data_IF_316416755686
#
_entry.id   IF_316416755686
#
_cell.length_a   1.000
_cell.length_b   1.000
_cell.length_c   1.000
_cell.angle_alpha   90.00
_cell.angle_beta   90.00
_cell.angle_gamma   90.00
#
_symmetry.space_group_name_H-M   'P 1'
#
loop_
_entity.id
_entity.type
_entity.pdbx_description
1 polymer ?
#
# COMPACT_ATOMS: atom_id res chain seq x y z
N UNK A 1 7.94 -8.96 -11.08
CA UNK A 1 7.86 -7.69 -10.31
C UNK A 1 6.31 -7.93 -10.48
N UNK A 2 5.59 -7.64 -9.02
CA UNK A 2 4.77 -7.37 -8.58
C UNK A 2 4.29 -5.99 -7.46
N UNK A 3 2.86 -5.61 -7.87
CA UNK A 3 2.56 -4.14 -7.01
C UNK A 3 3.04 -4.35 -5.54
N UNK A 4 3.28 -3.50 -5.02
CA UNK A 4 4.04 -3.18 -3.74
C UNK A 4 3.08 -3.83 -2.60
N UNK A 5 3.76 -4.76 -1.73
CA UNK A 5 2.66 -4.94 -0.45
C UNK A 5 3.89 -4.16 1.06
N UNK A 6 2.86 -4.48 2.14
CA UNK A 6 3.43 -3.53 2.97
C UNK A 6 3.37 -4.47 4.40
N UNK A 7 4.15 -5.01 4.98
CA UNK A 7 3.61 -5.95 5.88
C UNK A 7 4.02 -5.26 7.35
N UNK A 8 4.90 -4.66 7.30
CA UNK A 8 5.43 -4.17 8.76
C UNK A 8 5.78 -2.39 8.63
N UNK A 9 6.49 -2.16 9.93
CA UNK A 9 6.38 -0.39 10.00
C UNK A 9 8.16 -0.67 9.21
N UNK A 10 8.52 -1.50 9.67
CA UNK A 10 9.98 -1.02 9.01
C UNK A 10 10.02 -1.01 7.34
N UNK A 11 8.96 -2.01 6.74
CA UNK A 11 8.99 -2.08 5.18
C UNK A 11 8.68 -1.13 4.83
N UNK A 12 7.25 -0.22 5.66
CA UNK A 12 6.81 1.34 5.19
C UNK A 12 7.83 2.81 5.58
N UNK A 13 8.71 2.17 6.44
CA UNK A 13 10.11 3.41 6.55
C UNK A 13 10.98 3.24 5.26
N UNK A 14 10.84 2.16 4.87
CA UNK A 14 12.04 1.57 3.95
C UNK A 14 11.35 2.48 2.54
N UNK A 15 10.10 2.06 2.47
CA UNK A 15 9.56 2.20 0.98
C UNK A 15 9.32 4.57 1.42
N UNK A 16 9.35 4.49 2.26
CA UNK A 16 9.65 6.06 2.53
C UNK A 16 10.88 6.79 1.84
N UNK A 17 11.68 6.56 2.46
CA UNK A 17 13.22 7.03 2.39
C UNK A 17 13.34 6.14 0.69
N UNK A 18 13.06 5.22 0.44
CA UNK A 18 12.91 5.25 -1.54
C UNK A 18 12.55 5.93 -2.55
N UNK A 19 11.18 6.56 -1.83
CA UNK A 19 10.56 7.32 -2.53
C UNK A 19 11.04 8.66 -1.98
N UNK A 20 11.82 9.42 -1.10
CA UNK A 20 12.07 10.48 -0.79
C UNK A 20 13.46 10.49 -2.15
N UNK A 21 14.38 9.73 -1.64
CA UNK A 21 15.57 9.31 -2.91
C UNK A 21 15.40 9.46 -4.25
N UNK A 22 14.20 9.07 -4.64
CA UNK A 22 13.61 8.72 -5.80
C UNK A 22 13.37 10.30 -6.95
N UNK A 23 12.52 11.11 -5.64
CA UNK A 23 12.46 12.55 -6.30
C UNK A 23 10.95 12.68 -7.16
N UNK A 24 10.10 11.16 -6.83
CA UNK A 24 9.32 11.43 -7.93
C UNK A 24 7.61 11.93 -6.61
N UNK A 25 6.46 12.41 -7.40
CA UNK A 25 5.23 12.25 -7.12
C UNK A 25 5.16 12.65 -5.47
N UNK A 26 3.78 12.54 -5.05
CA UNK A 26 3.76 12.53 -3.07
C UNK A 26 3.07 11.12 -3.24
N UNK A 27 1.98 10.69 -4.33
CA UNK A 27 0.85 9.67 -3.63
C UNK A 27 1.33 8.30 -4.52
N UNK A 28 0.84 7.57 -4.20
CA UNK A 28 1.41 6.27 -4.84
C UNK A 28 0.37 4.81 -4.82
N UNK A 29 -0.09 4.59 -5.82
CA UNK A 29 -0.55 3.24 -5.73
C UNK A 29 0.09 1.76 -5.23
N UNK A 30 -0.66 1.28 -3.89
CA UNK A 30 -0.03 -0.20 -3.41
C UNK A 30 -0.75 -1.55 -4.36
N UNK A 31 -0.82 -2.69 -4.13
CA UNK A 31 -1.74 -3.85 -4.14
C UNK A 31 -2.74 -4.02 -3.45
N UNK A 32 -2.85 -2.91 -2.07
CA UNK A 32 -4.03 -3.21 -0.71
C UNK A 32 -5.03 -3.01 -1.71
N UNK A 33 -6.21 -3.55 -1.34
CA UNK A 33 -7.79 -3.41 -1.94
C UNK A 33 -8.36 -4.25 -1.29
N UNK A 34 -9.65 -3.22 -1.49
CA UNK A 34 -11.02 -4.08 -0.86
C UNK A 34 -12.03 -4.37 -1.97
N UNK A 35 -11.64 -4.55 -3.29
CA UNK A 35 -12.62 -4.30 -4.47
C UNK A 35 -13.19 -5.86 -4.53
N UNK A 36 -12.91 -6.91 -3.58
CA UNK A 36 -13.54 -8.76 -3.58
C UNK A 36 -14.07 -8.28 -2.59
N UNK A 37 -14.07 -8.14 -1.55
CA UNK A 37 -14.66 -8.56 0.13
C UNK A 37 -14.48 -6.67 0.68
N UNK A 38 -16.02 -6.27 0.50
CA UNK A 38 -15.85 -4.52 0.81
C UNK A 38 -15.58 -4.03 1.84
N UNK A 39 -15.70 -5.20 2.84
CA UNK A 39 -14.77 -4.50 4.42
C UNK A 39 -13.75 -5.27 4.67
N UNK A 40 -13.16 -6.22 4.22
CA UNK A 40 -11.72 -6.66 3.81
C UNK A 40 -10.28 -6.39 3.47
N UNK A 41 -9.28 -5.54 3.51
CA UNK A 41 -8.42 -4.75 2.96
C UNK A 41 -7.89 -6.20 2.35
N UNK A 42 -7.26 -6.89 1.44
CA UNK A 42 -6.08 -7.82 0.81
C UNK A 42 -5.25 -7.21 0.34
N UNK A 43 -3.88 -7.60 0.09
CA UNK A 43 -2.96 -7.77 -0.74
C UNK A 43 -3.01 -8.61 -2.45
N UNK A 44 -2.95 -7.88 -3.46
CA UNK A 44 -3.65 -8.50 -4.69
C UNK A 44 -2.66 -9.77 -4.94
N UNK A 45 -1.08 -9.74 -4.73
CA UNK A 45 -0.08 -11.04 -5.45
C UNK A 45 -0.45 -11.97 -4.59
N UNK A 46 -0.99 -12.28 -3.31
CA UNK A 46 -0.83 -13.71 -2.76
C UNK A 46 -2.29 -13.54 -2.38
N UNK A 47 -3.62 -12.69 -2.27
CA UNK A 47 -5.10 -12.67 -1.58
C UNK A 47 -4.71 -12.87 -0.27
N UNK A 48 -3.74 -12.12 0.25
CA UNK A 48 -2.97 -12.48 2.04
C UNK A 48 -4.19 -10.98 2.69
N UNK A 49 -4.72 -11.07 4.01
CA UNK A 49 -5.26 -9.90 4.39
C UNK A 49 -4.16 -9.14 5.14
N UNK A 50 -4.47 -7.74 5.00
CA UNK A 50 -3.98 -6.78 5.64
C UNK A 50 -4.16 -6.75 6.78
N UNK A 51 -2.97 -6.84 7.41
CA UNK A 51 -2.69 -7.02 9.38
C UNK A 51 -1.69 -5.99 9.77
N UNK A 52 -0.99 -5.28 9.00
CA UNK A 52 -0.11 -3.99 9.43
C UNK A 52 -1.15 -3.07 8.68
N UNK A 53 -0.75 -1.83 8.99
CA UNK A 53 -1.66 -0.66 8.96
C UNK A 53 -0.76 0.64 9.19
N UNK A 54 -1.17 1.86 7.91
CA UNK A 54 -0.28 2.75 8.59
C UNK A 54 -1.35 3.86 8.45
N UNK A 55 -2.71 3.69 8.38
CA UNK A 55 -4.08 4.80 8.11
C UNK A 55 -3.37 6.04 8.22
N UNK A 56 -3.82 7.38 7.35
CA UNK A 56 -3.98 8.30 7.46
C UNK A 56 -4.81 8.26 8.94
N UNK A 57 -5.19 9.74 9.71
CA UNK A 57 -5.88 9.78 10.43
C UNK A 57 -7.21 9.97 9.82
N UNK A 58 -8.28 9.72 9.75
CA UNK A 58 -10.25 9.23 9.72
C UNK A 58 -9.63 8.25 8.60
N UNK A 59 -8.65 7.51 8.09
CA UNK A 59 -8.91 6.42 6.56
C UNK A 59 -8.77 5.47 7.28
N UNK A 60 -9.66 3.97 6.64
CA UNK A 60 -10.14 4.64 5.30
C UNK A 60 -11.73 4.99 5.61
N UNK A 61 -11.96 6.50 4.83
CA UNK A 61 -13.13 6.82 4.66
C UNK A 61 -14.04 6.49 4.32
N UNK A 62 -14.48 6.14 2.94
CA UNK A 62 -15.25 5.74 2.05
C UNK A 62 -15.40 4.09 1.91
N UNK A 63 -16.04 3.53 2.58
CA UNK A 63 -16.39 1.94 2.39
C UNK A 63 -17.30 1.69 0.89
N UNK A 64 -17.61 2.92 0.44
CA UNK A 64 -18.28 2.24 -0.79
C UNK A 64 -17.35 3.17 -2.07
N UNK A 65 -17.23 3.89 -2.20
CA UNK A 65 -16.40 4.16 -3.47
C UNK A 65 -14.83 4.14 -3.43
N UNK A 66 -14.21 4.34 -2.43
CA UNK A 66 -12.68 4.08 -2.14
C UNK A 66 -11.88 2.76 -2.26
N UNK A 67 -11.91 2.41 -2.63
CA UNK A 67 -11.91 0.63 -2.72
C UNK A 67 -9.58 0.14 -3.20
N UNK A 68 -9.33 1.05 -3.11
CA UNK A 68 -7.82 0.65 -3.50
C UNK A 68 -6.89 1.30 -2.66
N UNK A 69 -5.77 1.41 -2.18
CA UNK A 69 -5.09 1.84 -1.51
C UNK A 69 -3.79 2.21 -1.78
N UNK A 70 -3.76 3.96 -1.24
CA UNK A 70 -2.80 4.95 -1.85
C UNK A 70 -2.00 5.13 -0.87
N UNK A 71 -0.74 4.98 -0.61
CA UNK A 71 -0.21 5.80 -0.01
C UNK A 71 0.73 7.13 -0.34
N UNK A 72 0.93 7.74 0.66
CA UNK A 72 1.24 9.54 0.68
C UNK A 72 2.35 9.93 1.13
N UNK A 73 3.21 10.64 1.17
CA UNK A 73 4.32 11.43 1.70
C UNK A 73 3.46 12.80 2.47
N UNK A 74 3.29 12.49 3.75
CA UNK A 74 2.97 13.50 4.37
C UNK A 74 4.50 13.88 5.39
N UNK A 75 4.99 15.28 5.40
CA UNK A 75 6.18 15.58 6.24
C UNK A 75 7.15 14.46 5.96
N UNK A 76 7.54 13.91 7.48
CA UNK A 76 8.94 12.61 7.00
C UNK A 76 8.18 11.44 7.49
N UNK A 77 6.45 11.55 6.58
CA UNK A 77 6.00 9.77 7.02
C UNK A 77 5.83 9.61 5.76
N UNK A 78 5.43 8.14 5.42
CA UNK A 78 4.81 7.60 4.60
C UNK A 78 3.23 6.99 5.50
N UNK A 79 1.99 7.57 4.67
CA UNK A 79 0.75 7.11 5.59
C UNK A 79 0.32 6.64 4.00
N UNK A 80 -1.45 5.78 4.89
CA UNK A 80 -2.22 5.16 4.16
C UNK A 80 -3.81 6.05 3.52
N UNK A 81 -4.31 5.98 2.26
CA UNK A 81 -5.70 6.33 2.61
C UNK A 81 -5.92 5.32 1.49
N UNK A 82 -7.71 5.05 1.52
CA UNK A 82 -8.16 4.33 0.77
C UNK A 82 -8.68 5.81 -0.50
N UNK A 83 -8.52 5.30 -1.80
CA UNK A 83 -9.00 6.11 -3.11
C UNK A 83 -9.83 5.20 -3.69
N UNK A 84 -10.65 6.45 -5.10
CA UNK A 84 -11.09 5.50 -5.88
C UNK A 84 -10.16 4.88 -6.87
N UNK A 85 -10.24 3.33 -7.24
CA UNK A 85 -9.32 3.01 -7.76
C UNK A 85 -8.83 3.43 -9.56
N UNK A 86 -9.77 4.14 -9.93
CA UNK A 86 -9.63 4.86 -11.49
C UNK A 86 -8.47 6.46 -11.43
N UNK A 87 -8.29 6.47 -10.47
CA UNK A 87 -7.49 7.55 -9.92
C UNK A 87 -6.21 7.64 -10.69
N UNK A 88 -5.81 8.42 -11.45
CA UNK A 88 -4.14 8.01 -11.93
C UNK A 88 -3.06 8.80 -11.11
N UNK A 89 -2.88 7.83 -10.10
CA UNK A 89 -1.84 7.72 -9.49
C UNK A 89 -0.29 6.93 -10.09
N UNK A 90 0.86 7.22 -9.59
CA UNK A 90 2.05 6.32 -9.40
C UNK A 90 2.16 5.08 -9.07
N UNK A 91 2.26 4.26 -9.51
CA UNK A 91 2.40 2.78 -8.62
C UNK A 91 4.08 2.38 -8.53
N UNK A 92 3.81 1.65 -6.99
CA UNK A 92 5.26 0.96 -6.90
C UNK A 92 4.75 -0.66 -7.12
N UNK A 93 6.23 -0.80 -7.52
CA UNK A 93 6.46 -2.35 -7.56
C UNK A 93 7.49 -3.13 -6.94
N UNK A 94 7.51 -4.26 -6.07
CA UNK A 94 8.51 -5.03 -5.96
C UNK A 94 8.90 -6.08 -6.56
N UNK A 95 10.22 -6.40 -5.98
CA UNK A 95 10.75 -7.56 -6.88
C UNK A 95 10.30 -8.69 -6.66
N UNK A 96 9.66 -9.85 -6.71
CA UNK A 96 9.21 -11.30 -6.75
C UNK A 96 10.26 -11.93 -5.65
N UNK A 97 10.31 -12.47 -4.71
CA UNK A 97 11.29 -13.08 -3.74
C UNK A 97 10.54 -14.43 -3.74
N UNK A 98 10.97 -15.66 -4.64
CA UNK A 98 10.62 -16.81 -4.20
C UNK A 98 10.57 -17.66 -3.05
N UNK A 99 11.52 -16.92 -2.27
CA UNK A 99 11.48 -17.14 -0.42
C UNK A 99 10.84 -16.80 0.26
N UNK A 100 9.92 -15.81 -0.39
CA UNK A 100 9.22 -14.80 0.80
C UNK A 100 7.72 -15.21 0.59
N UNK A 101 7.35 -16.48 0.00
CA UNK A 101 5.95 -17.71 -0.14
C UNK A 101 5.62 -17.80 1.76
N UNK A 102 6.34 -17.77 2.31
CA UNK A 102 5.84 -18.35 3.69
C UNK A 102 6.31 -17.58 5.10
N UNK A 103 7.21 -15.95 4.44
CA UNK A 103 7.81 -15.02 5.33
C UNK A 103 7.44 -13.88 4.81
N UNK A 104 6.20 -13.49 5.94
CA UNK A 104 6.18 -11.75 5.72
C UNK A 104 7.38 -10.96 5.66
N UNK A 105 7.38 -10.00 4.95
CA UNK A 105 8.93 -8.95 4.88
C UNK A 105 9.17 -8.48 6.14
N UNK A 106 8.20 -8.47 7.39
CA UNK A 106 8.29 -8.65 8.36
C UNK A 106 7.32 -9.82 8.79
#
# INVERSE_FOLDING_TARGET
MQLLTITCEEENEQIFNYLKDAGKGFEYWTSGNRVIDQNKWLWLPYGKPVEYTKWSVGQPSDPVGEKCLQVWKIGEKLEWNDRPCWVPFYFICERYNYQNLASDKC
#
